data_IF_099656169736
#
_entry.id   IF_099656169736
#
_cell.length_a   1.000
_cell.length_b   1.000
_cell.length_c   1.000
_cell.angle_alpha   90.00
_cell.angle_beta   90.00
_cell.angle_gamma   90.00
#
_symmetry.space_group_name_H-M   'P 1'
#
loop_
_entity.id
_entity.type
_entity.pdbx_description
1 polymer ?
#
# COMPACT_ATOMS: atom_id res chain seq x y z
N UNK A 1 -29.99 -5.98 -4.96
CA UNK A 1 -28.79 -5.47 -5.73
C UNK A 1 -27.52 -6.28 -5.23
N UNK A 2 -26.78 -6.68 -6.05
CA UNK A 2 -25.87 -7.55 -6.22
C UNK A 2 -24.30 -6.53 -5.63
N UNK A 3 -23.68 -6.84 -4.78
CA UNK A 3 -22.44 -6.22 -4.50
C UNK A 3 -21.13 -7.66 -5.31
N UNK A 4 -20.11 -6.85 -5.64
CA UNK A 4 -19.20 -7.02 -5.55
C UNK A 4 -18.54 -7.68 -7.40
N UNK A 5 -18.24 -7.37 -8.31
CA UNK A 5 -17.76 -7.58 -9.65
C UNK A 5 -16.57 -8.48 -9.74
N UNK A 6 -16.99 -9.77 -9.76
CA UNK A 6 -15.79 -10.63 -10.77
C UNK A 6 -14.68 -10.31 -10.93
N UNK A 7 -13.73 -10.70 -9.57
CA UNK A 7 -12.34 -10.37 -9.59
C UNK A 7 -12.00 -11.94 -10.78
N UNK A 8 -12.36 -11.37 -12.23
CA UNK A 8 -11.85 -12.50 -13.18
C UNK A 8 -9.83 -12.52 -12.93
N UNK A 9 -9.83 -13.43 -12.13
CA UNK A 9 -8.25 -14.32 -12.34
C UNK A 9 -7.72 -14.57 -13.90
N UNK A 10 -6.88 -13.50 -14.41
CA UNK A 10 -6.25 -13.53 -15.74
C UNK A 10 -5.11 -15.04 -15.26
N UNK A 11 -5.12 -15.50 -16.41
CA UNK A 11 -4.21 -16.93 -16.49
C UNK A 11 -2.67 -15.91 -16.98
N UNK A 12 -1.56 -16.40 -16.00
CA UNK A 12 0.19 -16.32 -16.01
C UNK A 12 0.92 -15.41 -16.89
N UNK A 13 0.61 -13.83 -16.14
CA UNK A 13 0.98 -13.12 -17.59
C UNK A 13 2.97 -13.72 -17.49
N UNK A 14 2.88 -13.43 -18.82
CA UNK A 14 4.59 -14.08 -19.40
C UNK A 14 5.84 -13.12 -18.40
N UNK A 15 7.03 -13.59 -18.28
CA UNK A 15 7.79 -13.54 -16.75
C UNK A 15 8.76 -12.16 -17.42
N UNK A 16 8.13 -11.20 -18.76
CA UNK A 16 8.98 -10.03 -19.40
C UNK A 16 8.31 -9.03 -18.67
N UNK A 17 7.23 -8.83 -18.94
CA UNK A 17 6.72 -7.96 -18.12
C UNK A 17 6.61 -7.40 -17.00
N UNK A 18 6.85 -8.37 -16.11
CA UNK A 18 6.55 -8.02 -14.69
C UNK A 18 7.93 -7.19 -14.18
N UNK A 19 8.57 -7.02 -15.00
CA UNK A 19 9.83 -6.14 -14.69
C UNK A 19 9.23 -4.57 -15.05
N UNK A 20 8.69 -4.35 -16.44
CA UNK A 20 8.26 -3.29 -16.90
C UNK A 20 7.02 -2.59 -16.35
N UNK A 21 5.94 -3.34 -15.64
CA UNK A 21 5.09 -3.21 -15.27
C UNK A 21 5.59 -2.59 -13.50
N UNK A 22 6.60 -3.67 -12.90
CA UNK A 22 7.28 -2.83 -11.55
C UNK A 22 7.81 -1.61 -11.68
N UNK A 23 8.58 -1.38 -13.12
CA UNK A 23 9.29 -0.18 -12.96
C UNK A 23 8.40 1.15 -13.21
N UNK A 24 7.25 0.80 -13.56
CA UNK A 24 5.80 2.22 -14.14
C UNK A 24 5.55 1.94 -12.72
N UNK A 25 5.28 0.86 -11.91
CA UNK A 25 4.77 1.11 -10.67
C UNK A 25 5.64 1.96 -9.39
N UNK A 26 6.93 1.61 -9.95
CA UNK A 26 7.56 1.86 -8.49
C UNK A 26 7.85 3.65 -9.10
N UNK A 27 7.82 4.04 -10.08
CA UNK A 27 7.96 5.43 -10.85
C UNK A 27 6.63 6.41 -10.21
N UNK A 28 5.69 5.75 -10.09
CA UNK A 28 4.86 6.24 -9.35
C UNK A 28 5.00 6.44 -7.94
N UNK A 29 5.90 5.59 -6.89
CA UNK A 29 6.11 5.96 -5.84
C UNK A 29 6.91 6.96 -5.41
N UNK A 30 6.28 7.69 -3.87
CA UNK A 30 7.16 8.91 -3.94
C UNK A 30 8.53 8.49 -2.88
N UNK A 31 8.49 7.73 -2.57
CA UNK A 31 10.09 7.15 -1.68
C UNK A 31 10.90 5.62 -2.89
N UNK A 32 11.68 6.12 -3.96
CA UNK A 32 11.97 4.80 -4.43
C UNK A 32 13.31 4.86 -3.86
N UNK A 33 13.65 3.74 -2.97
CA UNK A 33 14.46 3.03 -2.27
C UNK A 33 14.29 1.43 -2.15
N UNK A 34 15.16 0.64 -1.90
CA UNK A 34 15.53 -0.70 -1.60
C UNK A 34 14.88 -1.55 -3.01
N UNK A 35 14.91 -0.96 -4.06
CA UNK A 35 14.64 -1.50 -5.43
C UNK A 35 14.72 -2.83 -5.50
N UNK A 36 15.51 -3.21 -5.25
CA UNK A 36 16.04 -4.77 -5.17
C UNK A 36 15.40 -6.06 -4.21
N UNK A 37 15.00 -5.31 -3.05
CA UNK A 37 14.05 -5.99 -2.28
C UNK A 37 12.53 -5.92 -2.50
N UNK A 38 12.10 -4.49 -3.36
CA UNK A 38 10.78 -4.29 -3.93
C UNK A 38 10.40 -4.69 -4.78
N UNK A 39 11.53 -5.26 -5.92
CA UNK A 39 11.19 -6.18 -7.30
C UNK A 39 11.04 -7.83 -6.78
N UNK A 40 11.77 -7.93 -5.95
CA UNK A 40 11.30 -9.27 -4.94
C UNK A 40 9.59 -9.58 -4.34
N UNK A 41 9.46 -8.80 -4.03
CA UNK A 41 7.94 -8.68 -3.27
C UNK A 41 7.36 -8.60 -4.31
N UNK A 42 7.25 -7.67 -5.17
CA UNK A 42 6.61 -7.19 -6.35
C UNK A 42 5.97 -8.53 -7.41
N UNK A 43 7.08 -9.45 -7.45
CA UNK A 43 7.20 -10.94 -8.39
C UNK A 43 6.49 -11.44 -7.02
N UNK A 44 6.33 -11.41 -5.55
CA UNK A 44 5.34 -12.63 -4.80
C UNK A 44 3.74 -11.40 -4.95
N UNK A 45 4.14 -10.74 -4.40
CA UNK A 45 2.36 -10.14 -4.92
C UNK A 45 1.83 -10.40 -6.31
N UNK A 46 2.28 -10.15 -7.27
CA UNK A 46 1.90 -10.53 -8.84
C UNK A 46 1.56 -12.30 -8.84
N UNK A 47 1.81 -13.04 -7.90
CA UNK A 47 1.12 -14.47 -7.61
C UNK A 47 -0.16 -14.43 -6.75
N UNK A 48 -0.49 -13.28 -5.69
CA UNK A 48 -1.42 -13.46 -5.32
C UNK A 48 -2.25 -12.35 -5.56
N UNK A 49 -1.91 -11.53 -6.47
CA UNK A 49 -3.17 -10.29 -6.95
C UNK A 49 -2.69 -9.75 -8.39
N UNK A 50 -3.46 -9.18 -8.77
CA UNK A 50 -3.56 -8.18 -10.38
C UNK A 50 -2.33 -7.09 -10.07
N UNK A 51 -1.57 -6.78 -11.10
CA UNK A 51 -1.43 -5.13 -10.82
C UNK A 51 -1.95 -4.32 -11.28
N UNK A 52 -3.17 -4.79 -11.39
CA UNK A 52 -4.73 -3.21 -11.10
C UNK A 52 -4.91 -3.06 -9.77
N UNK A 53 -5.04 -4.19 -9.19
CA UNK A 53 -5.08 -4.10 -7.73
C UNK A 53 -3.89 -3.06 -6.95
N UNK A 54 -2.66 -3.70 -7.16
CA UNK A 54 -1.52 -3.48 -6.57
C UNK A 54 -1.74 -1.38 -6.86
N UNK A 55 -2.03 -1.16 -8.09
CA UNK A 55 -2.29 0.39 -8.94
C UNK A 55 -3.78 1.09 -7.70
N UNK A 56 -4.58 -0.19 -7.98
CA UNK A 56 -5.52 0.72 -7.02
C UNK A 56 -5.15 1.10 -5.16
N UNK A 57 -4.49 -0.08 -4.77
CA UNK A 57 -4.00 0.16 -3.52
C UNK A 57 -3.13 1.36 -3.68
N UNK A 58 -2.66 1.64 -4.13
CA UNK A 58 -1.07 2.72 -4.25
C UNK A 58 -1.68 3.66 -4.50
N UNK A 59 -2.64 4.17 -5.26
CA UNK A 59 -3.40 5.57 -5.47
C UNK A 59 -3.90 5.44 -3.79
N UNK A 60 -4.57 4.71 -3.19
CA UNK A 60 -5.24 4.78 -1.74
C UNK A 60 -4.22 5.23 -1.08
N UNK A 61 -3.01 4.74 -0.91
CA UNK A 61 -1.83 4.57 -0.17
C UNK A 61 -1.30 5.93 -0.28
N UNK A 62 -0.63 6.18 -1.81
CA UNK A 62 -0.23 7.30 -2.13
C UNK A 62 -1.37 8.98 -1.37
N UNK A 63 -2.58 8.71 -1.37
CA UNK A 63 -3.30 9.66 -0.94
C UNK A 63 -3.06 10.12 0.78
N UNK A 64 -3.23 8.63 1.36
CA UNK A 64 -2.84 8.04 2.32
C UNK A 64 -1.75 8.90 3.60
N UNK A 65 -0.63 8.77 2.81
CA UNK A 65 1.02 9.29 2.40
C UNK A 65 0.97 10.67 1.71
N UNK A 66 0.20 11.37 1.33
CA UNK A 66 0.44 12.55 0.49
C UNK A 66 0.59 13.65 1.84
N UNK A 67 1.59 14.65 1.98
CA UNK A 67 1.77 15.60 2.98
C UNK A 67 2.40 14.97 4.28
N UNK A 68 2.57 13.49 4.17
CA UNK A 68 3.50 12.88 5.36
C UNK A 68 5.09 12.89 5.11
N UNK A 69 5.88 12.69 5.82
CA UNK A 69 7.53 12.91 5.75
C UNK A 69 7.74 11.93 5.09
N UNK A 70 8.85 11.27 4.34
CA UNK A 70 9.15 10.26 3.15
C UNK A 70 9.74 9.33 4.11
N UNK A 71 10.15 9.84 5.62
CA UNK A 71 10.13 8.72 6.84
C UNK A 71 9.32 8.00 7.43
N UNK A 72 7.84 7.89 7.45
CA UNK A 72 6.24 7.92 7.59
C UNK A 72 6.41 6.86 6.21
N UNK A 73 6.85 7.28 5.24
CA UNK A 73 6.53 6.58 3.78
C UNK A 73 7.16 4.98 4.33
N UNK A 74 6.42 4.07 3.99
CA UNK A 74 6.58 2.84 3.72
C UNK A 74 7.60 2.61 2.24
N UNK A 75 8.26 1.54 2.40
CA UNK A 75 9.55 1.10 1.38
C UNK A 75 8.20 0.58 0.48
N UNK A 76 8.51 0.34 -0.61
CA UNK A 76 7.74 -0.25 -1.99
C UNK A 76 7.55 -1.48 -1.81
N UNK A 77 9.18 -1.69 -1.23
CA UNK A 77 9.33 -3.46 -0.90
C UNK A 77 8.39 -4.00 0.64
N UNK A 78 8.48 -3.18 1.55
CA UNK A 78 7.73 -3.49 2.49
C UNK A 78 6.51 -3.46 2.49
N UNK A 79 5.91 -2.83 1.91
CA UNK A 79 4.67 -2.18 1.54
C UNK A 79 3.57 -3.40 0.65
N UNK A 80 5.09 -3.93 -0.24
CA UNK A 80 4.53 -5.05 -0.85
C UNK A 80 4.64 -6.99 -0.17
N UNK A 81 5.54 -6.47 0.68
CA UNK A 81 5.46 -7.88 1.75
C UNK A 81 4.78 -7.93 2.36
N UNK A 82 3.83 -6.70 3.17
CA UNK A 82 3.06 -6.95 4.21
C UNK A 82 1.29 -7.00 3.18
N UNK A 83 1.24 -6.99 2.37
CA UNK A 83 -0.26 -6.85 1.71
C UNK A 83 -1.05 -6.00 1.73
N UNK A 84 -0.22 -4.97 1.90
CA UNK A 84 -0.92 -3.44 2.33
C UNK A 84 -1.80 -2.94 1.16
N UNK A 85 -1.97 -3.60 -0.20
CA UNK A 85 -2.78 -3.24 -1.18
C UNK A 85 -4.80 -4.08 -0.81
N UNK A 86 -4.67 -5.04 0.60
CA UNK A 86 -5.86 -5.53 0.92
C UNK A 86 -5.73 -4.94 2.39
N UNK A 87 -4.85 -3.83 2.93
CA UNK A 87 -5.37 -2.93 4.06
C UNK A 87 -6.58 -2.85 3.97
N UNK A 88 -7.61 -2.14 4.55
CA UNK A 88 -8.41 -1.44 4.01
C UNK A 88 -8.17 -0.20 4.59
N UNK A 89 -7.91 0.63 3.62
CA UNK A 89 -7.69 2.50 3.96
C UNK A 89 -8.72 2.72 4.26
N UNK A 90 -9.58 2.48 4.47
CA UNK A 90 -11.10 3.01 5.30
C UNK A 90 -10.73 3.45 6.16
N UNK A 91 -10.59 4.53 6.36
CA UNK A 91 -10.39 5.63 7.08
C UNK A 91 -9.98 5.43 9.01
N UNK A 92 -9.04 5.55 8.95
CA UNK A 92 -8.31 5.98 10.56
C UNK A 92 -8.50 7.23 10.59
N UNK A 93 -9.71 7.73 10.29
CA UNK A 93 -10.31 9.67 10.84
C UNK A 93 -11.56 9.18 11.34
N UNK A 94 -12.03 7.95 11.41
CA UNK A 94 -12.83 8.01 12.30
C UNK A 94 -12.96 7.22 13.81
N UNK A 95 -12.48 7.88 14.50
CA UNK A 95 -12.04 6.48 15.46
C UNK A 95 -10.91 6.66 16.64
N UNK A 96 -11.37 7.93 17.87
CA UNK A 96 -10.62 7.58 19.00
C UNK A 96 -9.08 6.99 19.42
N UNK A 97 -7.88 7.84 19.38
CA UNK A 97 -6.66 7.95 20.27
C UNK A 97 -7.37 7.48 21.46
N UNK A 98 -7.39 6.58 22.07
CA UNK A 98 -7.87 5.81 23.30
C UNK A 98 -7.16 6.46 24.72
N UNK A 99 -5.91 7.21 24.42
CA UNK A 99 -4.74 7.67 25.12
C UNK A 99 -4.59 9.23 25.32
N UNK A 100 -5.25 10.00 24.70
CA UNK A 100 -5.65 11.39 24.52
C UNK A 100 -6.32 11.97 25.44
N UNK A 101 -7.33 11.63 26.10
CA UNK A 101 -7.64 11.37 27.24
C UNK A 101 -6.96 11.66 28.19
N UNK A 102 -5.67 10.71 28.24
CA UNK A 102 -4.84 10.47 29.51
C UNK A 102 -3.28 11.42 29.45
N UNK A 103 -3.39 12.37 28.30
CA UNK A 103 -2.12 12.93 28.52
C UNK A 103 -2.42 14.17 29.05
N UNK A 104 -3.91 14.53 29.31
CA UNK A 104 -4.02 16.26 29.78
C UNK A 104 -4.36 16.11 30.95
N UNK A 105 -3.93 15.07 31.94
CA UNK A 105 -4.23 15.12 33.12
C UNK A 105 -2.74 14.80 34.29
N UNK A 106 -2.18 15.68 33.81
CA UNK A 106 -0.92 16.12 34.67
C UNK A 106 -0.28 18.01 34.73
N UNK A 107 -1.40 18.64 35.23
CA UNK A 107 -0.63 20.00 35.32
C UNK A 107 -1.69 21.07 35.82
N UNK A 108 -2.05 20.85 37.37
CA UNK A 108 -2.15 21.54 38.21
C UNK A 108 -3.38 21.56 38.94
N UNK A 109 -3.37 21.39 39.75
CA UNK A 109 -4.14 21.67 40.69
C UNK A 109 -3.63 20.03 42.25
#
# INVERSE_FOLDING_TARGET
>A
MGRDGKNTRPPAAPKDDSDALFDAWYSSYPRKEAKGAARKAFKAALKKTDIETLHRGLTAYKASVQGKEKTYIALPGSWLNAERWEDDYTDNQEGADPWAALRASSTQN
#
